data_IF_203407333803
#
_entry.id   IF_203407333803
#
_cell.length_a   1.000
_cell.length_b   1.000
_cell.length_c   1.000
_cell.angle_alpha   90.00
_cell.angle_beta   90.00
_cell.angle_gamma   90.00
#
_symmetry.space_group_name_H-M   'P 1'
#
loop_
_entity.id
_entity.type
_entity.pdbx_description
1 polymer ?
#
# COMPACT_ATOMS: atom_id res chain seq x y z
N UNK A 1 -1.57 -13.37 -25.68
CA UNK A 1 -1.76 -13.50 -24.19
C UNK A 1 -1.10 -12.63 -23.73
N UNK A 2 -1.69 -11.86 -22.52
CA UNK A 2 -1.19 -11.04 -21.48
C UNK A 2 -0.32 -11.38 -20.84
N UNK A 3 0.72 -11.59 -20.70
CA UNK A 3 1.67 -11.97 -19.51
C UNK A 3 1.60 -11.78 -18.36
N UNK A 4 1.08 -12.22 -17.20
CA UNK A 4 0.81 -12.17 -16.14
C UNK A 4 1.74 -11.74 -15.35
N UNK A 5 1.50 -10.26 -14.40
CA UNK A 5 2.99 -9.59 -14.59
C UNK A 5 3.31 -10.26 -12.83
N UNK A 6 4.22 -11.12 -12.34
CA UNK A 6 4.50 -11.60 -11.85
C UNK A 6 5.39 -10.57 -10.67
N UNK A 7 5.33 -10.54 -9.36
CA UNK A 7 5.56 -10.11 -8.88
C UNK A 7 7.12 -11.32 -7.74
N UNK A 8 7.79 -10.18 -7.29
CA UNK A 8 8.85 -10.87 -6.16
C UNK A 8 9.14 -10.58 -5.03
N UNK A 9 8.48 -11.98 -3.91
CA UNK A 9 8.35 -11.46 -2.37
C UNK A 9 9.25 -11.80 -2.03
N UNK A 10 10.18 -11.19 -0.44
CA UNK A 10 10.87 -12.08 0.57
C UNK A 10 10.40 -11.86 1.59
N UNK A 11 10.31 -13.05 2.83
CA UNK A 11 9.85 -12.28 3.73
C UNK A 11 11.42 -11.84 4.28
N UNK A 12 10.72 -10.53 5.77
CA UNK A 12 10.86 -10.14 6.61
C UNK A 12 10.60 -10.12 7.97
N UNK A 13 11.57 -9.82 8.69
CA UNK A 13 11.62 -10.02 10.30
C UNK A 13 11.46 -8.75 10.74
N UNK A 14 10.33 -8.27 11.88
CA UNK A 14 10.49 -7.10 12.43
C UNK A 14 11.34 -7.72 14.31
N UNK A 15 12.67 -6.99 13.88
CA UNK A 15 13.55 -7.61 15.28
C UNK A 15 12.65 -6.58 16.55
N UNK A 16 11.71 -5.81 16.63
CA UNK A 16 11.58 -4.79 17.57
C UNK A 16 10.26 -5.16 18.14
N UNK A 17 9.40 -5.88 17.51
CA UNK A 17 8.27 -6.06 16.99
C UNK A 17 7.42 -7.52 17.43
N UNK A 18 8.61 -8.45 16.81
CA UNK A 18 8.67 -9.49 16.18
C UNK A 18 7.61 -10.19 15.23
N UNK A 19 6.97 -9.09 14.32
CA UNK A 19 5.92 -9.54 13.34
C UNK A 19 6.74 -10.35 12.26
N UNK A 20 6.20 -11.11 11.41
CA UNK A 20 7.02 -11.32 9.71
C UNK A 20 6.10 -10.81 8.79
N UNK A 21 6.84 -10.49 7.53
CA UNK A 21 6.10 -9.98 6.87
C UNK A 21 6.68 -9.88 5.43
N UNK A 22 6.00 -9.54 4.44
CA UNK A 22 6.78 -9.55 3.08
C UNK A 22 6.79 -8.75 2.19
N UNK A 23 7.84 -8.37 2.01
CA UNK A 23 8.53 -7.17 1.06
C UNK A 23 8.34 -7.74 -0.14
N UNK A 24 7.72 -6.63 -0.88
CA UNK A 24 7.92 -6.88 -2.67
C UNK A 24 9.17 -6.12 -3.16
N UNK A 25 10.45 -6.81 -3.82
CA UNK A 25 11.67 -6.56 -4.51
C UNK A 25 11.33 -6.63 -6.08
N UNK A 26 10.14 -6.60 -6.53
CA UNK A 26 9.56 -6.47 -8.35
C UNK A 26 11.54 -7.34 -9.11
N UNK A 27 11.69 -6.62 -9.35
CA UNK A 27 13.03 -7.44 -10.70
C UNK A 27 14.12 -7.16 -9.90
N UNK A 28 14.12 -5.89 -8.81
CA UNK A 28 15.43 -5.03 -8.57
C UNK A 28 16.45 -6.33 -8.00
N UNK A 29 17.73 -6.39 -7.97
CA UNK A 29 18.62 -6.61 -7.09
C UNK A 29 19.05 -6.86 -5.68
N UNK A 30 19.17 -7.59 -4.88
CA UNK A 30 19.19 -7.38 -3.50
C UNK A 30 19.82 -6.49 -3.04
N UNK A 31 21.36 -5.83 -3.62
CA UNK A 31 21.51 -4.54 -3.43
C UNK A 31 21.37 -3.59 -3.71
N UNK A 32 20.29 -3.95 -4.86
CA UNK A 32 19.51 -1.63 -4.78
C UNK A 32 18.36 -1.92 -3.85
N UNK A 33 17.67 -3.14 -3.97
CA UNK A 33 16.71 -3.17 -2.41
C UNK A 33 17.30 -2.59 -1.08
N UNK A 34 18.36 -3.14 -0.47
CA UNK A 34 19.14 -3.06 0.44
C UNK A 34 20.19 -1.52 0.19
N UNK A 35 20.06 -0.86 -0.67
CA UNK A 35 20.51 0.74 -0.81
C UNK A 35 19.44 1.42 -0.88
N UNK A 36 18.16 0.84 -1.25
CA UNK A 36 16.98 1.79 -1.30
C UNK A 36 16.74 1.97 0.36
N UNK A 37 16.25 1.13 1.11
CA UNK A 37 16.35 0.91 2.33
C UNK A 37 17.10 1.96 3.20
N UNK A 38 18.49 1.76 3.08
CA UNK A 38 19.45 2.42 3.59
C UNK A 38 19.27 3.46 3.85
N UNK A 39 18.73 4.12 2.32
CA UNK A 39 18.83 5.66 2.10
C UNK A 39 17.00 6.27 2.87
N UNK A 40 16.36 5.86 3.35
CA UNK A 40 15.11 5.84 3.70
C UNK A 40 15.19 6.42 5.30
N UNK A 41 14.80 7.85 5.60
CA UNK A 41 15.09 8.14 7.02
C UNK A 41 14.00 7.95 7.90
N UNK A 42 12.79 7.57 6.82
CA UNK A 42 11.40 6.78 7.58
C UNK A 42 10.22 6.12 6.56
N UNK A 43 10.09 5.15 7.60
CA UNK A 43 9.02 4.06 6.84
C UNK A 43 7.98 3.94 7.90
N UNK A 44 6.82 3.67 7.03
CA UNK A 44 5.76 3.52 7.78
C UNK A 44 6.02 1.34 7.52
N UNK A 45 5.52 1.76 9.15
CA UNK A 45 5.58 0.34 9.67
C UNK A 45 4.35 -1.06 9.34
N UNK A 46 4.61 -2.17 9.06
CA UNK A 46 2.88 -2.74 8.85
C UNK A 46 3.00 -3.27 10.06
N UNK A 47 1.54 -2.21 10.64
CA UNK A 47 1.07 -1.97 11.97
C UNK A 47 0.62 -0.55 12.27
N UNK A 48 0.62 0.03 10.97
CA UNK A 48 0.35 1.80 11.10
C UNK A 48 0.62 2.96 12.09
N UNK A 49 1.93 2.21 12.01
CA UNK A 49 2.96 3.22 12.78
C UNK A 49 3.97 3.92 12.05
N UNK A 50 4.56 5.46 11.98
CA UNK A 50 5.81 5.77 11.26
C UNK A 50 6.60 6.18 12.11
N UNK A 51 8.32 5.32 11.33
CA UNK A 51 9.34 4.95 12.61
C UNK A 51 10.08 5.58 12.06
N UNK A 52 10.90 6.88 12.27
CA UNK A 52 11.80 8.14 12.18
C UNK A 52 13.69 7.73 12.01
N UNK A 53 13.78 6.34 11.07
CA UNK A 53 15.01 5.31 10.97
C UNK A 53 15.12 4.69 9.70
N UNK A 54 15.87 4.09 8.90
CA UNK A 54 16.20 3.00 8.32
C UNK A 54 15.35 1.86 8.11
N UNK A 55 14.67 1.36 7.61
CA UNK A 55 13.93 -0.25 7.85
C UNK A 55 14.96 -0.91 8.25
N UNK A 56 16.08 -0.95 7.57
CA UNK A 56 17.03 -2.01 8.21
C UNK A 56 17.48 -2.02 9.09
N UNK A 57 17.35 -0.94 9.98
CA UNK A 57 17.57 -0.77 11.74
C UNK A 57 16.93 -1.89 12.19
N UNK A 58 15.80 -2.07 12.01
CA UNK A 58 14.68 -2.89 12.35
C UNK A 58 13.94 -4.25 11.90
N UNK A 59 14.34 -4.64 10.00
CA UNK A 59 13.69 -5.43 9.66
C UNK A 59 15.49 -6.37 9.16
N UNK A 60 14.91 -7.62 9.42
CA UNK A 60 15.99 -8.81 8.86
C UNK A 60 15.35 -9.29 7.47
N UNK A 61 15.18 -9.42 6.74
CA UNK A 61 15.07 -9.79 5.19
C UNK A 61 15.91 -11.35 5.14
N UNK A 62 14.68 -12.17 5.01
CA UNK A 62 15.16 -13.50 4.26
C UNK A 62 15.15 -13.43 2.85
N UNK A 63 16.51 -13.15 2.24
CA UNK A 63 16.49 -13.74 1.05
C UNK A 63 16.25 -14.54 0.18
N UNK A 64 16.47 -15.96 0.99
CA UNK A 64 16.17 -17.49 1.00
C UNK A 64 15.13 -17.72 0.60
N UNK A 65 14.18 -17.08 1.45
CA UNK A 65 12.50 -17.11 1.23
C UNK A 65 12.10 -16.56 -0.35
N UNK A 66 12.46 -15.99 -1.58
CA UNK A 66 11.82 -15.85 -2.57
C UNK A 66 10.81 -16.51 -3.32
N UNK A 67 9.88 -15.82 -3.58
CA UNK A 67 8.50 -16.29 -3.83
C UNK A 67 8.41 -15.51 -4.95
N UNK A 68 8.00 -16.36 -6.40
CA UNK A 68 7.31 -15.63 -7.44
C UNK A 68 5.72 -15.99 -7.06
N UNK A 69 4.44 -14.69 -6.69
CA UNK A 69 3.34 -14.71 -7.43
C UNK A 69 2.83 -13.68 -8.25
N UNK A 70 1.40 -14.49 -8.53
CA UNK A 70 1.06 -13.61 -9.63
C UNK A 70 0.02 -12.26 -9.07
N UNK A 71 0.36 -11.22 -9.52
CA UNK A 71 0.26 -9.80 -9.14
C UNK A 71 -1.57 -9.90 -9.67
N UNK A 72 -2.37 -9.86 -9.11
CA UNK A 72 -3.84 -9.83 -9.31
C UNK A 72 -4.00 -8.30 -10.37
N UNK A 73 -4.86 -9.22 -11.34
CA UNK A 73 -5.64 -8.18 -12.30
C UNK A 73 -5.75 -6.77 -11.28
N UNK A 74 -5.85 -5.33 -12.24
CA UNK A 74 -6.86 -4.28 -11.52
C UNK A 74 -8.12 -4.14 -11.48
N UNK A 75 -8.73 -4.91 -12.18
CA UNK A 75 -9.98 -5.81 -11.78
C UNK A 75 -10.23 -6.44 -11.08
N UNK A 76 -9.55 -7.67 -11.22
CA UNK A 76 -9.90 -8.71 -9.49
C UNK A 76 -10.00 -7.77 -8.38
N UNK A 77 -8.50 -6.72 -8.26
CA UNK A 77 -8.55 -6.00 -7.40
C UNK A 77 -9.63 -5.02 -6.56
N UNK A 78 -10.22 -4.34 -7.90
CA UNK A 78 -10.87 -3.12 -7.50
C UNK A 78 -12.58 -3.76 -7.55
N UNK A 79 -12.50 -5.12 -7.77
CA UNK A 79 -14.01 -6.29 -7.46
C UNK A 79 -13.71 -6.47 -6.10
N UNK A 80 -12.94 -6.75 -5.97
CA UNK A 80 -12.78 -7.23 -4.12
C UNK A 80 -12.68 -5.94 -3.54
N UNK A 81 -12.03 -5.12 -3.40
CA UNK A 81 -12.27 -3.98 -2.97
C UNK A 81 -13.87 -3.05 -2.98
N UNK A 82 -14.80 -3.52 -3.97
CA UNK A 82 -15.83 -2.98 -3.95
C UNK A 82 -16.79 -4.04 -3.57
N UNK A 83 -16.56 -5.40 -3.04
CA UNK A 83 -17.40 -6.23 -2.25
C UNK A 83 -16.96 -6.01 -0.64
N UNK A 84 -16.10 -5.33 -0.38
CA UNK A 84 -15.72 -5.37 1.12
C UNK A 84 -16.45 -3.67 1.19
N UNK A 85 -15.80 -2.83 0.41
CA UNK A 85 -16.18 -0.88 1.05
C UNK A 85 -17.64 -0.87 0.76
N UNK A 86 -18.30 0.04 0.70
CA UNK A 86 -19.20 0.59 0.35
C UNK A 86 -18.94 1.80 -1.04
N UNK A 87 -18.20 2.67 -0.79
CA UNK A 87 -17.51 2.96 -1.37
C UNK A 87 -16.45 3.29 -2.10
N UNK A 88 -16.34 3.20 -2.97
CA UNK A 88 -14.91 2.93 -3.74
C UNK A 88 -14.68 3.73 -5.30
N UNK A 89 -13.75 4.79 -4.75
CA UNK A 89 -13.82 5.69 -5.54
C UNK A 89 -11.70 6.20 -6.21
N UNK A 90 -11.55 6.57 -7.52
CA UNK A 90 -10.65 7.13 -8.10
C UNK A 90 -10.52 8.28 -7.29
N UNK A 91 -8.91 9.15 -7.75
CA UNK A 91 -8.85 10.37 -7.88
C UNK A 91 -9.63 11.45 -8.08
N UNK A 92 -10.04 10.95 -9.52
CA UNK A 92 -10.78 12.24 -10.50
C UNK A 92 -12.46 12.22 -9.64
N UNK A 93 -12.83 10.64 -9.61
CA UNK A 93 -14.21 10.32 -8.56
C UNK A 93 -14.28 11.20 -7.33
N UNK A 94 -13.06 11.07 -6.77
CA UNK A 94 -12.89 11.86 -5.28
C UNK A 94 -13.02 13.50 -5.37
N UNK A 95 -12.37 14.04 -6.25
CA UNK A 95 -11.92 15.54 -6.18
C UNK A 95 -13.42 15.81 -6.74
N UNK A 96 -14.31 14.60 -7.68
CA UNK A 96 -15.29 15.42 -8.47
C UNK A 96 -16.55 15.49 -7.31
N UNK A 97 -16.56 14.44 -6.82
CA UNK A 97 -17.65 13.66 -5.84
C UNK A 97 -17.49 14.76 -4.04
N UNK A 98 -16.60 14.75 -3.92
CA UNK A 98 -16.43 15.16 -2.67
C UNK A 98 -15.54 16.46 -2.42
N UNK A 99 -15.31 17.14 -0.95
CA UNK A 99 -14.19 18.00 -1.05
C UNK A 99 -13.15 17.43 0.06
N UNK A 100 -11.88 17.57 -0.04
CA UNK A 100 -10.91 17.15 0.56
C UNK A 100 -10.80 18.25 1.77
N UNK A 101 -11.09 17.39 2.81
CA UNK A 101 -10.52 18.67 4.04
C UNK A 101 -9.43 18.63 4.59
N UNK A 102 -8.99 17.18 4.60
CA UNK A 102 -7.71 16.65 4.77
C UNK A 102 -7.11 15.47 5.41
N UNK A 103 -5.74 15.37 5.62
CA UNK A 103 -5.09 14.00 6.10
C UNK A 103 -4.55 13.78 7.42
N UNK A 104 -5.53 12.67 8.35
CA UNK A 104 -4.81 12.39 9.15
C UNK A 104 -4.80 10.87 10.05
N UNK A 105 -3.73 10.76 10.55
CA UNK A 105 -3.18 9.08 10.70
C UNK A 105 -3.45 8.33 9.59
N UNK A 106 -3.24 8.80 8.12
CA UNK A 106 -2.83 7.80 6.75
C UNK A 106 -4.46 7.68 6.25
N UNK A 107 -5.62 8.38 6.87
CA UNK A 107 -6.72 8.44 6.22
C UNK A 107 -7.07 9.98 5.63
N UNK A 108 -7.70 9.68 4.88
CA UNK A 108 -8.47 11.10 4.12
C UNK A 108 -9.48 11.61 4.19
N UNK A 109 -9.33 12.16 5.10
CA UNK A 109 -10.97 12.70 5.46
C UNK A 109 -11.14 13.72 4.56
N UNK A 110 -12.91 13.52 4.02
CA UNK A 110 -13.64 14.55 2.89
C UNK A 110 -15.44 14.97 3.50
N UNK A 111 -15.23 15.40 2.62
CA UNK A 111 -16.89 15.93 2.55
C UNK A 111 -17.75 15.60 1.17
N UNK A 112 -18.84 14.63 1.59
CA UNK A 112 -19.42 14.64 0.39
C UNK A 112 -20.25 15.67 -0.02
N UNK A 113 -19.59 16.37 -1.55
CA UNK A 113 -20.71 17.77 -2.10
C UNK A 113 -21.98 17.54 -2.25
N UNK A 114 -22.73 16.73 -2.09
CA UNK A 114 -24.29 16.13 -2.40
C UNK A 114 -24.39 16.67 -1.04
N UNK A 115 -24.31 15.25 -0.30
CA UNK A 115 -24.98 15.21 1.01
C UNK A 115 -24.72 16.10 2.02
N UNK A 116 -23.44 16.70 2.15
CA UNK A 116 -22.73 17.25 3.40
C UNK A 116 -22.21 16.39 4.60
N UNK A 117 -22.18 15.32 4.26
CA UNK A 117 -21.41 14.48 5.55
C UNK A 117 -20.02 14.02 5.38
N UNK A 118 -19.42 13.94 6.25
CA UNK A 118 -18.07 13.78 6.33
C UNK A 118 -18.13 12.00 6.11
N UNK A 119 -16.75 11.61 5.27
CA UNK A 119 -17.07 10.33 5.05
C UNK A 119 -14.98 10.48 5.41
N UNK A 120 -14.74 9.65 5.93
CA UNK A 120 -13.25 8.89 6.10
C UNK A 120 -12.95 8.06 5.14
N UNK A 121 -11.68 8.39 4.07
CA UNK A 121 -11.38 7.08 3.32
C UNK A 121 -10.07 6.30 3.79
N UNK A 122 -10.07 5.41 3.86
CA UNK A 122 -8.33 4.61 3.42
C UNK A 122 -8.11 4.65 2.05
N UNK A 123 -6.90 4.55 1.52
CA UNK A 123 -6.80 4.66 0.14
C UNK A 123 -5.48 3.49 -0.33
N UNK A 124 -5.58 3.08 -1.24
CA UNK A 124 -4.08 2.08 -1.66
C UNK A 124 -4.37 2.30 -3.31
N UNK A 125 -2.81 1.70 -3.35
CA UNK A 125 -2.56 1.82 -5.44
C UNK A 125 -2.74 0.69 -5.60
N UNK A 126 -3.85 0.39 -6.41
CA UNK A 126 -3.97 -0.85 -7.15
C UNK A 126 -2.64 -1.18 -8.42
N UNK A 127 -2.68 -1.94 -8.46
CA UNK A 127 -1.50 -3.09 -9.66
C UNK A 127 -1.39 -2.55 -10.82
N UNK A 128 -1.71 -1.50 -11.24
CA UNK A 128 -1.78 -0.89 -12.05
C UNK A 128 -1.06 0.43 -12.09
N UNK A 129 -0.60 1.08 -10.75
CA UNK A 129 -0.39 2.13 -10.45
C UNK A 129 -1.56 3.28 -9.58
N UNK A 130 -2.54 2.97 -10.30
CA UNK A 130 -3.75 3.91 -10.08
C UNK A 130 -4.14 3.94 -8.51
N UNK A 131 -4.20 5.43 -8.01
CA UNK A 131 -5.00 5.54 -6.10
C UNK A 131 -6.18 5.04 -6.48
N UNK A 132 -7.01 4.45 -5.60
CA UNK A 132 -8.30 4.45 -4.90
C UNK A 132 -8.37 4.81 -3.47
N UNK A 133 -9.59 5.47 -3.35
CA UNK A 133 -10.37 5.54 -1.88
C UNK A 133 -11.48 5.09 -2.08
N UNK A 134 -11.24 4.32 -0.38
CA UNK A 134 -12.27 3.57 -0.65
C UNK A 134 -13.01 3.59 1.06
N UNK A 135 -14.05 3.86 1.56
CA UNK A 135 -14.87 3.88 2.63
C UNK A 135 -16.28 2.59 2.67
N UNK A 136 -16.20 2.12 3.96
CA UNK A 136 -16.93 1.04 4.11
C UNK A 136 -17.88 1.48 5.25
#
# INVERSE_FOLDING_TARGET
>A
MNSMKKTRLVNFYCKKCGGTYKLDIGDASREKIEASLRKRDAFECPGHHVELTSPLNYWEIDWNSLEETEVQSQEEWLNDLKKTYSVVVDTEELKRNYEVEGFCYGLCIAKDKTTNEKVTFDFATGPDGKRYYFAG
#
